data_IF_413636096466
#
_entry.id   IF_413636096466
#
_cell.length_a   1.000
_cell.length_b   1.000
_cell.length_c   1.000
_cell.angle_alpha   90.00
_cell.angle_beta   90.00
_cell.angle_gamma   90.00
#
_symmetry.space_group_name_H-M   'P 1'
#
loop_
_entity.id
_entity.type
_entity.pdbx_description
1 polymer ?
#
# COMPACT_ATOMS: atom_id res chain seq x y z
N UNK A 1 1.96 -1.40 9.92
CA UNK A 1 -0.08 -1.62 10.48
C UNK A 1 -1.44 -1.32 9.97
N UNK A 2 -2.30 -1.72 9.52
CA UNK A 2 -3.32 -1.27 9.79
C UNK A 2 -4.52 -1.93 9.89
N UNK A 3 -5.90 -1.65 10.04
CA UNK A 3 -7.08 -2.13 10.54
C UNK A 3 -7.62 -1.65 9.89
N UNK A 4 -8.93 -2.88 9.38
CA UNK A 4 -10.43 -2.54 8.28
C UNK A 4 -11.43 -3.50 9.31
N UNK A 5 -12.09 -2.92 9.44
CA UNK A 5 -13.62 -3.74 10.73
C UNK A 5 -13.32 -4.73 11.54
N UNK A 6 -12.61 -5.83 11.02
CA UNK A 6 -12.52 -6.67 11.39
C UNK A 6 -11.19 -7.79 11.24
N UNK A 7 -10.05 -7.36 10.65
CA UNK A 7 -9.18 -7.66 10.46
C UNK A 7 -7.53 -6.51 10.45
N UNK A 8 -6.63 -7.06 10.74
CA UNK A 8 -5.75 -6.46 11.31
C UNK A 8 -4.31 -7.16 10.17
N UNK A 9 -3.46 -6.15 9.60
CA UNK A 9 -2.98 -6.09 8.86
C UNK A 9 -1.17 -5.13 8.93
N UNK A 10 -0.38 -6.06 8.86
CA UNK A 10 1.15 -5.81 9.43
C UNK A 10 2.10 -6.85 8.38
N UNK A 11 2.94 -5.63 7.28
CA UNK A 11 4.16 -5.77 6.85
C UNK A 11 5.35 -6.25 7.84
N UNK A 12 6.05 -7.27 7.43
CA UNK A 12 7.29 -7.37 7.99
C UNK A 12 8.76 -6.69 7.20
N UNK A 13 9.40 -6.64 7.87
CA UNK A 13 11.21 -6.66 7.03
C UNK A 13 11.55 -7.71 5.76
N UNK A 14 10.85 -9.13 6.08
CA UNK A 14 10.96 -10.22 5.06
C UNK A 14 10.06 -10.15 3.96
N UNK A 15 9.21 -9.28 3.51
CA UNK A 15 8.23 -8.75 2.62
C UNK A 15 7.03 -9.86 2.65
N UNK A 16 6.53 -9.97 4.05
CA UNK A 16 5.34 -10.73 4.28
C UNK A 16 4.46 -9.51 4.74
N UNK A 17 3.46 -9.93 4.50
CA UNK A 17 2.19 -8.93 5.18
C UNK A 17 1.52 -10.35 5.92
N UNK A 18 1.05 -9.87 6.80
CA UNK A 18 0.70 -10.72 8.17
C UNK A 18 -0.60 -9.95 8.21
N UNK A 19 -1.72 -11.39 8.44
CA UNK A 19 -3.28 -11.14 9.06
C UNK A 19 -3.85 -11.53 9.71
N UNK A 20 -4.50 -10.67 10.50
CA UNK A 20 -5.25 -11.35 11.67
C UNK A 20 -6.63 -10.83 11.81
N UNK A 21 -7.54 -11.65 12.05
CA UNK A 21 -8.97 -11.79 12.90
C UNK A 21 -8.37 -10.62 13.94
N UNK A 22 -9.69 -9.34 14.17
CA UNK A 22 -9.27 -8.75 15.47
C UNK A 22 -10.49 -8.41 16.10
N UNK A 23 -12.07 -9.18 15.97
CA UNK A 23 -13.24 -9.17 16.81
C UNK A 23 -12.82 -10.87 17.69
N UNK A 24 -12.33 -10.07 18.93
CA UNK A 24 -11.79 -11.33 19.90
C UNK A 24 -10.31 -10.96 20.09
N UNK A 25 -9.71 -12.34 20.58
CA UNK A 25 -8.56 -13.13 20.10
C UNK A 25 -8.49 -12.24 18.93
N UNK A 26 -6.45 -12.04 18.69
CA UNK A 26 -5.89 -11.79 17.76
C UNK A 26 -5.29 -13.42 17.17
N UNK A 27 -6.46 -13.75 16.17
CA UNK A 27 -6.16 -14.89 15.05
C UNK A 27 -5.17 -14.91 14.07
N UNK A 28 -4.14 -15.34 13.91
CA UNK A 28 -3.22 -15.03 12.52
C UNK A 28 -4.11 -16.11 11.76
N UNK A 29 -5.02 -15.35 10.86
CA UNK A 29 -5.56 -16.02 9.56
C UNK A 29 -4.92 -16.45 7.85
N UNK A 30 -3.77 -15.72 8.02
CA UNK A 30 -3.29 -15.69 6.75
C UNK A 30 -2.01 -14.62 6.40
N UNK A 31 -0.99 -15.19 5.18
CA UNK A 31 0.39 -14.41 4.93
C UNK A 31 0.16 -13.91 3.48
N UNK A 32 0.46 -12.90 3.44
CA UNK A 32 0.26 -12.08 1.80
C UNK A 32 1.87 -12.21 1.66
N UNK A 33 2.28 -13.12 1.03
CA UNK A 33 3.64 -13.05 0.45
C UNK A 33 3.75 -12.68 -1.44
N UNK A 34 5.25 -11.68 -1.36
CA UNK A 34 4.90 -11.61 -2.94
C UNK A 34 6.48 -10.65 -2.87
N UNK A 35 6.46 -9.15 -1.70
CA UNK A 35 7.09 -8.65 -1.38
C UNK A 35 8.45 -9.37 -1.56
N UNK A 36 9.41 -8.88 -1.79
CA UNK A 36 10.75 -8.96 -1.62
C UNK A 36 11.33 -8.75 -0.69
N UNK A 37 11.26 -7.72 0.13
CA UNK A 37 12.21 -6.81 0.85
C UNK A 37 10.89 -6.26 1.89
N UNK A 38 11.57 -5.06 2.99
CA UNK A 38 11.12 -4.32 3.58
C UNK A 38 9.40 -4.02 3.13
N UNK A 39 8.14 -4.14 3.96
CA UNK A 39 7.12 -3.27 3.88
C UNK A 39 6.61 -2.67 4.80
N UNK A 40 7.22 -1.55 4.41
CA UNK A 40 7.29 0.11 4.95
C UNK A 40 5.85 0.32 5.04
N UNK A 41 5.08 0.07 4.42
CA UNK A 41 3.85 1.11 4.75
C UNK A 41 2.70 0.23 3.91
N UNK A 42 1.43 0.50 4.62
CA UNK A 42 0.03 -0.29 4.11
C UNK A 42 -0.84 0.62 4.23
N UNK A 43 -2.03 0.48 3.01
CA UNK A 43 -3.34 1.71 3.36
C UNK A 43 -4.50 0.39 2.42
N UNK A 44 -5.39 0.45 3.09
CA UNK A 44 -6.52 -0.36 2.77
C UNK A 44 -7.48 0.75 2.12
N UNK A 45 -7.82 0.27 0.69
CA UNK A 45 -8.72 1.29 -0.36
C UNK A 45 -10.27 1.52 0.39
N UNK A 46 -10.81 2.80 -0.06
CA UNK A 46 -12.15 3.30 0.41
C UNK A 46 -13.24 1.89 0.60
N UNK A 47 -12.85 0.65 -0.30
CA UNK A 47 -14.09 -0.09 -0.45
C UNK A 47 -13.98 -1.21 0.21
N UNK A 48 -12.85 -0.97 0.79
CA UNK A 48 -12.32 -2.60 1.93
C UNK A 48 -12.08 -3.89 1.05
N UNK A 49 -12.18 -3.49 -0.70
CA UNK A 49 -11.85 -4.81 -1.50
C UNK A 49 -10.05 -4.86 -1.89
N UNK A 50 -9.82 -3.95 -1.43
CA UNK A 50 -8.00 -3.58 -1.91
C UNK A 50 -7.01 -3.42 -0.78
N UNK A 51 -6.26 -3.72 -0.62
CA UNK A 51 -4.79 -3.43 0.00
C UNK A 51 -3.85 -2.93 -0.85
N UNK A 52 -3.33 -1.83 -0.55
CA UNK A 52 -2.29 -0.98 -1.03
C UNK A 52 -0.68 -1.60 0.26
N UNK A 53 -0.02 -1.93 -0.58
CA UNK A 53 1.37 -2.00 -0.02
C UNK A 53 2.60 -1.58 -0.37
N UNK A 54 3.53 -0.28 0.37
CA UNK A 54 4.53 0.25 -0.24
C UNK A 54 6.00 -0.74 -0.06
N UNK A 55 6.96 -1.27 -0.50
CA UNK A 55 8.12 -2.37 -0.42
C UNK A 55 9.17 -1.12 -0.44
N UNK A 56 10.25 -0.90 0.15
CA UNK A 56 11.68 -0.39 -0.41
C UNK A 56 12.47 -1.51 0.06
N UNK A 57 13.11 -1.87 -1.19
CA UNK A 57 14.55 -3.00 -0.70
C UNK A 57 15.97 -2.13 0.24
N UNK A 58 16.38 -2.82 0.52
CA UNK A 58 17.79 -2.44 1.49
C UNK A 58 18.65 -1.20 1.13
N UNK A 59 18.35 -1.14 -0.34
CA UNK A 59 19.05 0.23 -1.13
C UNK A 59 18.30 0.99 -1.53
N UNK A 60 17.06 1.12 -1.28
CA UNK A 60 16.49 2.12 -1.95
C UNK A 60 16.13 2.15 -3.58
N UNK A 61 16.81 0.99 -4.24
CA UNK A 61 16.93 1.16 -5.46
C UNK A 61 15.50 0.02 -6.53
N UNK A 62 14.87 -0.45 -5.72
CA UNK A 62 13.90 -0.85 -5.87
C UNK A 62 12.94 -1.18 -4.97
N UNK A 63 11.90 0.14 -4.97
CA UNK A 63 10.67 0.28 -4.78
C UNK A 63 9.45 -0.16 -5.21
N UNK A 64 8.54 -0.81 -4.95
CA UNK A 64 7.52 -0.95 -5.14
C UNK A 64 6.15 -1.00 -4.43
N UNK A 65 4.88 -0.90 -5.57
CA UNK A 65 3.53 -0.68 -5.15
C UNK A 65 2.65 -1.84 -4.94
N UNK A 66 2.76 -2.76 -4.01
CA UNK A 66 1.56 -3.93 -4.41
C UNK A 66 0.08 -3.72 -4.16
N UNK A 67 -0.56 -4.20 -5.38
CA UNK A 67 -2.15 -4.40 -4.97
C UNK A 67 -2.93 -5.46 -4.82
N UNK A 68 -3.22 -5.82 -3.67
CA UNK A 68 -3.89 -7.01 -2.97
C UNK A 68 -5.02 -7.33 -2.98
N UNK A 69 -5.97 -8.13 -3.52
CA UNK A 69 -7.28 -8.03 -3.63
C UNK A 69 -7.82 -8.33 -2.13
N UNK A 70 -8.90 -7.96 -1.38
CA UNK A 70 -9.46 -8.38 -0.36
C UNK A 70 -10.64 -8.93 -0.94
N UNK A 71 -10.56 -10.08 -0.29
CA UNK A 71 -12.29 -10.66 -0.83
C UNK A 71 -12.79 -11.32 0.77
N UNK A 72 -14.17 -11.41 0.60
CA UNK A 72 -14.84 -11.33 1.61
C UNK A 72 -15.07 -12.88 2.44
N UNK A 73 -14.66 -12.69 3.63
CA UNK A 73 -15.14 -13.53 4.68
C UNK A 73 -14.14 -14.72 5.07
N UNK A 74 -12.53 -14.14 5.04
CA UNK A 74 -11.61 -14.81 5.51
C UNK A 74 -10.92 -16.08 4.69
N UNK A 75 -11.55 -15.75 3.44
CA UNK A 75 -10.71 -16.32 1.97
C UNK A 75 -9.99 -15.37 1.68
N UNK A 76 -8.73 -15.21 1.91
CA UNK A 76 -8.17 -14.03 0.86
C UNK A 76 -7.53 -14.77 -0.23
N UNK A 77 -8.11 -14.66 -1.00
CA UNK A 77 -6.98 -14.73 -2.75
C UNK A 77 -5.57 -13.86 -2.30
N UNK A 78 -4.64 -14.51 -1.94
CA UNK A 78 -3.68 -13.85 -1.90
C UNK A 78 -2.06 -13.25 -2.93
N UNK A 79 -3.26 -13.03 -4.03
CA UNK A 79 -2.67 -12.57 -5.07
C UNK A 79 -2.45 -11.47 -5.01
N UNK A 80 -0.98 -11.02 -5.47
CA UNK A 80 -0.69 -9.93 -6.05
C UNK A 80 -1.17 -9.32 -7.53
N UNK A 81 -2.56 -8.67 -7.31
CA UNK A 81 -3.33 -8.37 -8.69
C UNK A 81 -2.68 -7.10 -9.63
N UNK A 82 -1.90 -6.60 -9.11
CA UNK A 82 -0.76 -5.14 -9.66
C UNK A 82 0.15 -4.75 -9.05
N UNK A 83 1.55 -4.69 -9.53
CA UNK A 83 3.04 -4.35 -9.17
C UNK A 83 3.09 -2.95 -10.08
N UNK A 84 3.23 -2.37 -9.39
CA UNK A 84 3.66 -0.37 -10.00
C UNK A 84 5.25 -0.45 -9.11
N UNK A 85 6.51 -0.31 -10.01
CA UNK A 85 7.69 0.13 -9.78
C UNK A 85 7.67 1.95 -10.00
N UNK A 86 8.47 2.24 -8.52
CA UNK A 86 8.44 4.07 -7.68
C UNK A 86 9.90 3.74 -7.73
N UNK A 87 10.18 4.99 -8.37
CA UNK A 87 11.58 5.56 -8.66
C UNK A 87 12.49 5.29 -7.39
N UNK A 88 11.76 6.16 -5.95
CA UNK A 88 12.14 6.74 -5.25
C UNK A 88 11.55 5.97 -3.93
N UNK A 89 12.14 5.47 -2.89
CA UNK A 89 11.68 5.02 -1.84
C UNK A 89 10.28 5.79 -1.19
N UNK A 90 9.52 4.46 -1.32
CA UNK A 90 8.11 4.62 -0.26
C UNK A 90 8.03 4.91 1.25
N UNK A 91 7.49 6.41 1.54
CA UNK A 91 7.11 6.31 2.95
C UNK A 91 6.07 5.90 3.16
N UNK A 92 5.28 6.44 2.83
CA UNK A 92 3.60 6.32 2.70
C UNK A 92 3.02 6.44 2.17
N UNK A 93 1.98 5.70 1.74
CA UNK A 93 0.42 5.68 1.21
C UNK A 93 -0.79 6.35 1.70
N UNK A 94 -1.41 7.47 0.74
CA UNK A 94 -3.04 7.11 1.27
C UNK A 94 -3.55 7.62 -0.29
N UNK A 95 -4.66 7.11 -0.05
CA UNK A 95 -6.18 6.60 -1.42
C UNK A 95 -6.65 8.04 -1.22
N UNK A 96 -7.07 9.02 -2.05
CA UNK A 96 -8.29 9.83 -1.85
C UNK A 96 -8.75 10.04 -3.12
N UNK A 97 -10.21 10.99 -3.10
CA UNK A 97 -11.04 10.95 -4.06
C UNK A 97 -10.59 12.54 -4.42
N UNK A 98 -10.20 12.41 -5.55
CA UNK A 98 -10.70 14.24 -6.48
C UNK A 98 -12.13 14.54 -6.51
N UNK A 99 -12.34 15.51 -7.23
CA UNK A 99 -13.32 16.33 -7.61
C UNK A 99 -14.19 15.71 -8.29
N UNK A 100 -14.13 14.96 -9.11
CA UNK A 100 -15.13 13.77 -9.84
C UNK A 100 -15.26 12.30 -9.17
N UNK A 101 -14.54 12.55 -7.94
CA UNK A 101 -15.00 11.13 -7.13
C UNK A 101 -13.93 10.04 -8.22
N UNK A 102 -13.25 10.37 -8.65
CA UNK A 102 -11.79 9.28 -8.94
C UNK A 102 -10.88 9.18 -7.83
N UNK A 103 -10.67 8.07 -7.16
CA UNK A 103 -9.33 7.67 -6.55
C UNK A 103 -8.24 8.11 -7.28
N UNK A 104 -7.46 8.56 -6.33
CA UNK A 104 -5.66 8.93 -6.18
C UNK A 104 -5.32 8.20 -5.56
N UNK A 105 -4.03 7.98 -5.87
CA UNK A 105 -2.91 7.22 -4.69
C UNK A 105 -2.30 8.15 -4.23
N UNK A 106 -1.80 8.69 -3.65
CA UNK A 106 -0.56 9.50 -3.24
C UNK A 106 0.81 8.68 -2.50
N UNK A 107 1.09 8.71 -2.91
CA UNK A 107 3.16 7.96 -2.49
C UNK A 107 4.01 9.06 -1.85
N UNK A 108 4.31 9.30 -0.50
CA UNK A 108 5.07 9.79 -0.02
C UNK A 108 6.46 9.38 -0.39
N UNK A 109 7.39 10.33 -1.28
CA UNK A 109 8.91 9.35 -1.48
C UNK A 109 9.76 9.96 -0.56
N UNK A 110 10.77 9.39 -0.33
CA UNK A 110 12.36 9.85 0.17
C UNK A 110 12.85 11.24 -0.44
N UNK A 111 12.85 11.29 -1.83
CA UNK A 111 13.76 12.56 -2.12
C UNK A 111 12.52 13.96 -2.16
N UNK A 112 11.82 13.96 -0.86
CA UNK A 112 10.59 14.97 -0.50
C UNK A 112 9.28 15.42 -1.62
N UNK A 113 9.16 14.25 -2.43
CA UNK A 113 7.70 14.77 -3.23
C UNK A 113 7.08 14.15 -2.59
N UNK A 114 5.68 13.89 -3.30
CA UNK A 114 4.18 13.40 -3.33
C UNK A 114 4.03 13.01 -4.66
N UNK A 115 4.23 11.63 -5.05
CA UNK A 115 3.46 10.98 -6.25
C UNK A 115 2.08 11.05 -6.22
N UNK A 116 1.33 11.29 -7.21
CA UNK A 116 0.01 10.71 -7.43
C UNK A 116 -0.30 9.97 -8.69
N UNK A 117 -1.02 9.01 -8.74
CA UNK A 117 -1.03 8.45 -9.08
C UNK A 117 -2.62 8.16 -9.71
N UNK A 118 -3.71 8.00 -10.89
CA UNK A 118 -4.67 7.60 -10.97
C UNK A 118 -4.72 6.37 -10.72
N UNK A 119 -6.36 5.86 -10.05
CA UNK A 119 -6.39 4.15 -9.95
C UNK A 119 -8.10 4.27 -10.65
N UNK A 120 -8.16 3.57 -11.25
CA UNK A 120 -7.20 1.88 -11.20
C UNK A 120 -5.99 1.95 -11.98
N UNK A 121 -5.69 2.60 -12.63
CA UNK A 121 -4.87 2.65 -13.90
C UNK A 121 -3.14 2.82 -13.80
N UNK A 122 -2.90 3.26 -12.50
CA UNK A 122 -1.66 3.79 -12.25
C UNK A 122 -0.86 4.87 -13.01
N UNK A 123 -1.87 5.56 -13.95
CA UNK A 123 -1.42 6.93 -14.91
C UNK A 123 -0.74 8.10 -13.51
N UNK A 124 0.70 8.55 -14.02
CA UNK A 124 1.22 9.48 -13.23
C UNK A 124 0.58 10.59 -13.19
N UNK A 125 -0.48 11.20 -12.36
CA UNK A 125 -1.20 12.55 -12.02
C UNK A 125 -0.59 13.86 -12.22
N UNK A 126 0.43 13.72 -11.41
CA UNK A 126 1.34 14.81 -11.05
C UNK A 126 2.82 14.44 -9.62
N UNK A 127 3.59 15.40 -9.76
CA UNK A 127 4.54 15.40 -8.56
C UNK A 127 4.11 16.83 -7.90
N UNK A 128 4.13 16.80 -6.27
CA UNK A 128 3.84 17.73 -5.87
C UNK A 128 5.51 17.44 -5.00
N UNK A 129 5.99 18.75 -4.39
CA UNK A 129 7.21 19.48 -3.83
C UNK A 129 6.87 20.16 -2.49
N UNK A 130 7.39 19.64 -1.51
CA UNK A 130 7.73 20.73 -0.62
C UNK A 130 8.05 22.24 -0.98
N UNK A 131 7.40 23.29 -0.38
CA UNK A 131 7.71 24.36 -0.69
C UNK A 131 9.54 24.68 -0.58
N UNK A 132 10.17 25.19 -1.03
CA UNK A 132 11.82 25.68 -0.35
C UNK A 132 11.51 26.80 0.10
N UNK A 133 11.76 26.64 1.44
CA UNK A 133 12.08 28.30 2.17
C UNK A 133 13.07 29.00 1.00
N UNK A 134 12.79 30.47 0.80
CA UNK A 134 14.05 31.01 0.19
C UNK A 134 14.41 31.84 1.34
#
# INVERSE_FOLDING_TARGET
MKFDKEMLFAGTDKGVILVWKAKGPFELVASLTGHTAIVVCLRIGSSATKLYSGLVDHTIKNCTIKVWHITEAGKFNLEVIYTHDVEHGIVALFVMYDAEVKPVLFCSSTDNSIRLYDLPSFNKRAILFGKQEV
#
